data_IF_436972741575
#
_entry.id   IF_436972741575
#
_cell.length_a   1.000
_cell.length_b   1.000
_cell.length_c   1.000
_cell.angle_alpha   90.00
_cell.angle_beta   90.00
_cell.angle_gamma   90.00
#
_symmetry.space_group_name_H-M   'P 1'
#
loop_
_entity.id
_entity.type
_entity.pdbx_description
1 polymer ?
#
# COMPACT_ATOMS: atom_id res chain seq x y z
N UNK A 1 -62.21 -15.81 -7.30
CA UNK A 1 -60.60 -16.67 -6.10
C UNK A 1 -59.67 -15.35 -5.54
N UNK A 2 -59.07 -16.32 -4.39
CA UNK A 2 -58.84 -15.62 -3.70
C UNK A 2 -57.15 -15.13 -3.49
N UNK A 3 -56.77 -13.89 -3.51
CA UNK A 3 -55.37 -13.35 -2.75
C UNK A 3 -54.65 -14.21 -2.17
N UNK A 4 -53.36 -14.81 -1.57
CA UNK A 4 -52.63 -13.37 -1.66
C UNK A 4 -51.27 -13.48 -1.87
N UNK A 5 -50.19 -12.83 -1.33
CA UNK A 5 -48.66 -12.83 -0.34
C UNK A 5 -48.26 -13.07 -1.79
N UNK A 6 -46.95 -11.95 -2.18
CA UNK A 6 -45.77 -11.28 -1.38
C UNK A 6 -44.32 -12.04 -1.46
N UNK A 7 -43.54 -11.44 -0.70
CA UNK A 7 -42.15 -12.05 -0.89
C UNK A 7 -41.44 -12.11 -1.73
N UNK A 8 -40.27 -10.93 -1.85
CA UNK A 8 -39.13 -10.65 -0.82
C UNK A 8 -38.27 -9.53 -1.58
N UNK A 9 -38.14 -8.32 -0.81
CA UNK A 9 -37.13 -7.91 -0.57
C UNK A 9 -35.78 -8.72 -0.66
N UNK A 10 -35.00 -7.96 -1.14
CA UNK A 10 -33.36 -8.27 -1.94
C UNK A 10 -32.86 -8.36 -0.41
N UNK A 11 -32.94 -9.15 -0.28
CA UNK A 11 -31.98 -9.92 0.69
C UNK A 11 -30.49 -9.21 0.36
N UNK A 12 -29.64 -8.65 1.18
CA UNK A 12 -28.21 -8.83 0.86
C UNK A 12 -28.01 -10.16 1.78
N UNK A 13 -28.08 -11.25 1.22
CA UNK A 13 -27.41 -12.20 1.85
C UNK A 13 -26.30 -12.01 2.45
N UNK A 14 -26.27 -11.96 3.86
CA UNK A 14 -25.09 -11.73 5.07
C UNK A 14 -24.69 -12.97 4.83
N UNK A 15 -23.61 -13.18 3.86
CA UNK A 15 -22.15 -14.32 4.33
C UNK A 15 -20.71 -13.28 4.12
N UNK A 16 -21.25 -12.58 5.38
CA UNK A 16 -20.04 -11.37 5.57
C UNK A 16 -18.97 -12.63 5.36
N UNK A 17 -17.85 -11.53 3.65
CA UNK A 17 -16.93 -12.03 3.70
C UNK A 17 -15.87 -10.79 4.56
N UNK A 18 -15.09 -11.68 5.14
CA UNK A 18 -13.97 -11.07 5.81
C UNK A 18 -13.29 -9.94 4.93
N UNK A 19 -13.92 -9.16 4.49
CA UNK A 19 -12.74 -8.18 3.51
C UNK A 19 -11.71 -7.12 3.80
N UNK A 20 -10.96 -8.51 3.22
CA UNK A 20 -9.62 -7.52 3.49
C UNK A 20 -9.58 -6.62 2.22
N UNK A 21 -9.43 -5.74 2.36
CA UNK A 21 -9.15 -4.42 1.53
C UNK A 21 -7.89 -3.61 1.67
N UNK A 22 -7.12 -3.52 0.36
CA UNK A 22 -6.20 -2.13 0.67
C UNK A 22 -6.33 -1.15 -0.17
N UNK A 23 -6.47 0.20 0.22
CA UNK A 23 -6.45 1.61 0.18
C UNK A 23 -5.48 2.39 -0.15
N UNK A 24 -4.92 3.26 -0.97
CA UNK A 24 -4.31 4.39 -0.54
C UNK A 24 -5.18 5.33 0.11
N UNK A 25 -4.31 5.91 0.59
CA UNK A 25 -4.82 7.02 1.61
C UNK A 25 -3.63 8.27 1.58
N UNK A 26 -3.39 8.71 0.49
CA UNK A 26 -2.49 10.15 0.09
C UNK A 26 -2.31 11.09 0.74
N UNK A 27 -3.58 11.51 1.93
CA UNK A 27 -3.74 12.49 2.89
C UNK A 27 -2.88 12.15 3.69
N UNK A 28 -2.32 11.26 4.57
CA UNK A 28 -1.81 10.34 5.01
C UNK A 28 0.06 9.81 4.84
N UNK A 29 -0.07 9.64 3.56
CA UNK A 29 1.03 9.17 2.88
C UNK A 29 1.37 7.81 3.44
N UNK A 30 0.38 6.87 3.29
CA UNK A 30 0.69 5.09 3.51
C UNK A 30 -0.81 4.31 2.59
N UNK A 31 -0.25 3.39 2.48
CA UNK A 31 -1.61 2.40 2.33
C UNK A 31 -2.60 1.69 3.69
N UNK A 32 -3.68 1.38 3.63
CA UNK A 32 -3.94 1.26 4.91
C UNK A 32 -4.75 -0.44 4.58
N UNK A 33 -4.25 -1.82 4.87
CA UNK A 33 -5.37 -2.72 5.28
C UNK A 33 -6.27 -2.71 6.22
N UNK A 34 -7.34 -2.71 5.56
CA UNK A 34 -8.39 -3.03 6.38
C UNK A 34 -8.99 -4.40 6.20
N UNK A 35 -9.86 -4.94 7.35
CA UNK A 35 -11.11 -5.78 7.63
C UNK A 35 -11.91 -5.29 8.23
N UNK A 36 -13.06 -5.35 7.77
CA UNK A 36 -14.48 -4.90 7.92
C UNK A 36 -14.35 -3.10 8.29
N UNK A 37 -13.57 -2.45 7.53
CA UNK A 37 -12.98 -1.04 7.74
C UNK A 37 -12.58 -0.83 9.07
N UNK A 38 -12.31 -1.47 9.75
CA UNK A 38 -10.68 -1.55 10.36
C UNK A 38 -9.14 -1.47 9.81
N UNK A 39 -8.30 -0.52 10.07
CA UNK A 39 -7.28 -0.79 9.82
C UNK A 39 -6.12 -1.67 10.40
N UNK A 40 -6.01 -2.73 9.71
CA UNK A 40 -5.16 -3.72 10.56
C UNK A 40 -3.80 -3.92 10.04
N UNK A 41 -3.25 -3.36 9.26
CA UNK A 41 -1.74 -2.49 8.45
C UNK A 41 -1.94 -1.77 8.20
N UNK A 42 -0.39 -1.29 7.98
CA UNK A 42 -0.15 0.15 6.98
C UNK A 42 1.20 -0.24 5.98
N UNK A 43 0.92 0.16 5.03
CA UNK A 43 2.87 0.43 4.82
C UNK A 43 2.90 2.15 4.07
N UNK A 44 3.78 2.90 4.91
CA UNK A 44 4.05 4.01 4.68
C UNK A 44 4.96 4.79 4.10
N UNK A 45 4.56 5.67 3.17
CA UNK A 45 5.48 5.41 1.88
C UNK A 45 5.83 7.53 2.36
N UNK A 46 6.90 8.21 1.48
CA UNK A 46 6.95 8.92 1.03
C UNK A 46 6.80 9.21 -0.80
N UNK A 47 6.67 10.64 -1.32
CA UNK A 47 6.61 10.96 -3.12
C UNK A 47 7.58 11.73 -2.80
N UNK A 48 8.96 11.48 -3.39
CA UNK A 48 9.69 12.80 -4.13
C UNK A 48 9.28 12.73 -5.75
N UNK A 49 9.09 14.13 -5.80
CA UNK A 49 8.94 14.13 -7.44
C UNK A 49 9.87 14.82 -8.11
N UNK A 50 10.35 14.50 -9.44
CA UNK A 50 11.38 14.38 -9.86
C UNK A 50 11.82 15.81 -10.43
N UNK A 51 12.80 16.59 -9.64
CA UNK A 51 12.68 18.07 -9.97
C UNK A 51 14.26 17.88 -10.67
N UNK A 52 13.69 17.86 -12.03
CA UNK A 52 14.56 17.71 -13.30
C UNK A 52 15.68 18.15 -13.36
N UNK A 53 16.91 17.08 -13.20
CA UNK A 53 18.22 17.23 -12.87
C UNK A 53 19.49 15.99 -12.76
N UNK A 54 18.50 15.09 -12.59
CA UNK A 54 19.87 13.89 -11.79
C UNK A 54 19.77 12.72 -12.83
N UNK A 55 20.78 12.00 -12.43
CA UNK A 55 20.88 10.18 -13.07
C UNK A 55 19.54 9.32 -13.32
N UNK A 56 18.15 10.20 -12.38
CA UNK A 56 16.95 9.16 -12.03
C UNK A 56 15.96 9.66 -13.24
N UNK A 57 16.25 10.66 -13.31
CA UNK A 57 15.33 10.80 -14.86
C UNK A 57 14.12 11.60 -14.37
N UNK A 58 13.25 11.82 -15.03
CA UNK A 58 11.85 12.97 -15.10
C UNK A 58 10.53 12.43 -14.24
N UNK A 59 10.81 11.17 -13.13
CA UNK A 59 10.14 9.86 -13.02
C UNK A 59 9.96 10.46 -11.17
N UNK A 60 8.56 10.50 -10.62
CA UNK A 60 8.24 10.78 -9.38
C UNK A 60 8.71 9.44 -8.77
N UNK A 61 9.34 9.40 -7.65
CA UNK A 61 9.80 8.34 -6.76
C UNK A 61 8.78 8.22 -5.49
N UNK A 62 8.79 6.92 -5.11
CA UNK A 62 8.07 6.60 -4.11
C UNK A 62 8.84 5.79 -2.83
N UNK A 63 8.88 6.71 -1.85
CA UNK A 63 10.21 5.82 -0.64
C UNK A 63 9.19 4.96 0.19
N UNK A 64 8.89 3.93 0.11
CA UNK A 64 8.55 3.19 1.24
C UNK A 64 9.62 2.86 2.34
N UNK A 65 9.12 3.85 3.69
CA UNK A 65 9.79 3.54 4.73
C UNK A 65 9.55 2.91 5.98
N UNK A 66 7.82 2.44 5.90
CA UNK A 66 7.69 1.66 7.36
C UNK A 66 6.13 0.53 6.46
N UNK A 67 6.71 -0.46 7.15
CA UNK A 67 5.30 -1.22 6.99
C UNK A 67 5.15 -2.48 8.12
N UNK A 68 3.87 -2.25 8.51
CA UNK A 68 3.38 -3.34 9.72
C UNK A 68 2.07 -3.80 9.43
N UNK A 69 1.76 -5.10 9.66
CA UNK A 69 0.40 -5.29 9.78
C UNK A 69 -0.01 -5.75 11.66
N UNK A 70 -1.21 -5.81 12.02
CA UNK A 70 -1.86 -6.26 13.15
C UNK A 70 -0.98 -7.46 13.56
N UNK A 71 -0.70 -7.44 14.78
CA UNK A 71 0.50 -8.92 15.49
C UNK A 71 -0.59 -10.15 15.47
N UNK A 72 -2.20 -9.75 15.67
CA UNK A 72 -3.38 -10.64 15.57
C UNK A 72 -3.62 -11.28 13.86
N UNK A 73 -3.12 -10.41 13.02
CA UNK A 73 -3.39 -10.80 11.66
C UNK A 73 -2.01 -10.97 10.98
N UNK A 74 -0.65 -11.37 11.89
CA UNK A 74 0.40 -12.00 11.17
C UNK A 74 0.58 -13.69 11.30
N UNK A 75 1.02 -13.83 10.09
CA UNK A 75 1.26 -15.19 9.63
C UNK A 75 -0.11 -15.83 8.62
N UNK A 76 -0.57 -14.68 8.12
CA UNK A 76 -1.74 -14.61 6.99
C UNK A 76 -0.89 -14.43 5.30
N UNK A 77 -0.62 -14.39 4.98
CA UNK A 77 0.24 -13.14 3.74
C UNK A 77 -0.51 -11.89 3.63
N UNK A 78 -0.95 -11.24 5.04
CA UNK A 78 -1.65 -9.97 4.92
C UNK A 78 -0.50 -8.77 4.33
N UNK A 79 0.55 -9.03 5.02
CA UNK A 79 2.03 -8.19 5.11
C UNK A 79 2.52 -8.29 3.11
N UNK A 80 2.29 -9.31 2.99
CA UNK A 80 2.74 -9.63 1.50
C UNK A 80 1.85 -8.58 0.67
N UNK A 81 0.44 -9.21 0.95
CA UNK A 81 0.04 -8.26 -0.14
C UNK A 81 -0.55 -7.10 0.20
N UNK A 82 -0.37 -6.37 1.20
CA UNK A 82 -0.20 -4.72 1.15
C UNK A 82 0.89 -4.60 0.91
N UNK A 83 2.18 -5.18 0.86
CA UNK A 83 3.28 -4.78 -0.26
C UNK A 83 2.88 -4.80 -1.57
N UNK A 84 2.03 -5.83 -2.26
CA UNK A 84 2.19 -6.49 -3.28
C UNK A 84 1.26 -4.91 -3.69
N UNK A 85 0.20 -4.77 -3.46
CA UNK A 85 -1.04 -3.45 -4.09
C UNK A 85 -0.39 -2.69 -3.99
N UNK A 86 0.96 -2.15 -2.92
CA UNK A 86 1.68 -0.56 -2.99
C UNK A 86 2.17 -0.72 -3.79
N UNK A 87 3.30 -1.87 -4.12
CA UNK A 87 4.51 -1.49 -5.07
C UNK A 87 3.63 -1.63 -6.70
N UNK A 88 2.88 -2.41 -6.84
CA UNK A 88 2.10 -2.83 -8.03
C UNK A 88 1.13 -1.17 -8.65
N UNK A 89 0.78 -0.44 -7.33
CA UNK A 89 0.34 0.79 -7.90
C UNK A 89 1.15 2.06 -8.24
N UNK A 90 2.42 1.71 -7.13
CA UNK A 90 3.43 2.61 -7.67
C UNK A 90 3.46 2.17 -9.02
N UNK A 91 4.15 1.32 -9.60
CA UNK A 91 4.54 0.96 -10.87
C UNK A 91 3.72 1.47 -11.97
N UNK A 92 2.47 0.81 -11.68
CA UNK A 92 1.50 1.49 -12.59
C UNK A 92 1.00 2.61 -12.75
N UNK A 93 1.52 3.25 -11.90
CA UNK A 93 1.42 5.11 -12.04
C UNK A 93 2.61 5.46 -12.56
N UNK A 94 3.23 4.67 -13.14
CA UNK A 94 4.86 5.15 -13.85
C UNK A 94 6.03 5.65 -13.06
N UNK A 95 5.63 5.37 -11.82
CA UNK A 95 6.63 5.82 -10.58
C UNK A 95 8.03 4.95 -10.19
N UNK A 96 8.90 5.14 -9.54
CA UNK A 96 9.94 4.25 -9.35
C UNK A 96 9.80 4.18 -8.00
N UNK A 97 10.83 3.23 -7.45
CA UNK A 97 10.25 2.27 -6.05
C UNK A 97 11.91 2.61 -5.65
N UNK A 98 11.93 3.34 -4.05
CA UNK A 98 12.65 3.48 -3.60
C UNK A 98 12.26 2.35 -2.29
N UNK A 99 13.04 1.44 -1.74
CA UNK A 99 13.06 0.55 -0.48
C UNK A 99 13.59 1.19 0.35
N UNK A 100 13.34 1.32 1.08
CA UNK A 100 14.05 1.88 3.04
C UNK A 100 13.71 0.79 3.74
N UNK A 101 12.43 0.66 4.17
CA UNK A 101 11.67 -0.56 4.83
C UNK A 101 12.39 -2.16 4.36
N UNK A 102 13.34 -2.64 5.99
CA UNK A 102 13.63 -3.90 5.48
C UNK A 102 12.65 -4.96 5.21
N UNK A 103 11.29 -4.76 5.65
CA UNK A 103 10.31 -5.56 4.94
C UNK A 103 10.30 -5.40 3.43
N UNK A 104 10.12 -4.36 2.61
CA UNK A 104 10.01 -4.45 1.42
C UNK A 104 11.13 -4.73 0.60
N UNK A 105 12.09 -4.63 1.14
CA UNK A 105 13.71 -4.79 0.53
C UNK A 105 13.29 -6.64 0.28
N UNK A 106 13.21 -7.61 1.54
CA UNK A 106 12.93 -8.83 1.63
C UNK A 106 11.84 -9.24 0.33
N UNK A 107 10.43 -8.76 0.59
CA UNK A 107 9.74 -8.53 -0.69
C UNK A 107 10.17 -8.32 -1.78
N UNK A 108 10.49 -7.75 -2.48
CA UNK A 108 11.57 -7.28 -3.49
C UNK A 108 12.57 -8.34 -3.87
N UNK A 109 13.27 -8.98 -3.07
CA UNK A 109 14.09 -10.08 -3.05
C UNK A 109 13.59 -11.37 -3.76
N UNK A 110 12.37 -11.05 -2.88
CA UNK A 110 11.30 -13.14 -3.21
C UNK A 110 10.66 -12.56 -4.61
N UNK A 111 10.10 -11.78 -5.03
CA UNK A 111 9.54 -10.81 -6.09
C UNK A 111 10.15 -9.65 -6.56
N UNK A 112 10.89 -10.25 -7.34
CA UNK A 112 11.95 -9.22 -8.27
C UNK A 112 10.56 -8.64 -9.58
N UNK A 113 10.50 -9.85 -10.44
CA UNK A 113 9.00 -9.05 -11.55
C UNK A 113 8.13 -8.85 -10.72
N UNK A 114 7.36 -7.94 -11.15
CA UNK A 114 8.23 -7.35 -11.83
C UNK A 114 8.54 -5.68 -11.79
N UNK A 115 8.34 -5.90 -10.03
CA UNK A 115 9.24 -4.46 -9.59
C UNK A 115 10.54 -3.90 -9.92
N UNK A 116 11.71 -5.23 -10.40
CA UNK A 116 12.83 -4.78 -10.26
C UNK A 116 13.79 -3.96 -11.09
N UNK A 117 12.86 -3.69 -12.18
CA UNK A 117 13.17 -2.79 -13.14
C UNK A 117 12.24 -1.07 -12.55
N UNK A 118 12.05 -1.26 -11.99
CA UNK A 118 11.30 0.29 -11.25
C UNK A 118 12.53 0.74 -9.69
N UNK A 119 12.48 0.00 -9.51
CA UNK A 119 13.63 -0.56 -7.69
C UNK A 119 14.65 0.66 -8.32
N UNK A 120 14.89 1.74 -7.48
CA UNK A 120 16.14 2.44 -7.33
C UNK A 120 16.60 2.70 -5.96
N UNK A 121 18.18 3.20 -6.63
CA UNK A 121 18.82 3.20 -4.98
C UNK A 121 18.33 4.29 -4.19
N UNK A 122 18.24 4.35 -2.88
CA UNK A 122 18.08 5.57 -2.28
C UNK A 122 18.79 6.67 -2.30
N UNK A 123 18.32 8.09 -2.40
CA UNK A 123 19.39 9.07 -2.37
C UNK A 123 18.74 9.92 -0.78
N UNK A 124 19.75 10.97 -0.82
CA UNK A 124 19.22 11.96 0.88
C UNK A 124 18.23 12.67 0.58
N UNK A 125 17.55 12.74 -0.61
CA UNK A 125 16.20 13.49 -0.62
C UNK A 125 15.22 12.64 -0.22
N UNK A 126 15.47 10.66 -0.96
CA UNK A 126 14.12 10.00 -0.32
C UNK A 126 14.61 9.68 0.86
N UNK A 127 15.67 10.14 1.67
CA UNK A 127 16.18 9.68 3.02
C UNK A 127 15.08 10.92 3.83
N UNK A 128 15.28 12.07 3.54
CA UNK A 128 14.80 13.45 4.00
C UNK A 128 13.44 13.38 3.44
N UNK A 129 12.86 13.08 2.99
CA UNK A 129 11.37 13.06 2.39
C UNK A 129 10.76 11.88 3.17
N UNK A 130 11.62 10.58 3.72
CA UNK A 130 10.76 9.43 4.42
C UNK A 130 10.78 10.28 5.74
N UNK A 131 12.13 10.96 5.83
CA UNK A 131 12.00 11.23 7.83
C UNK A 131 10.99 12.52 7.97
N UNK A 132 10.14 13.18 7.31
CA UNK A 132 9.78 14.28 6.89
C UNK A 132 7.71 13.60 6.62
N UNK A 133 7.69 12.76 6.17
CA UNK A 133 6.81 12.04 6.31
C UNK A 133 5.98 10.82 7.36
N UNK A 134 7.40 10.25 7.84
CA UNK A 134 7.33 9.65 9.65
C UNK A 134 7.05 10.99 10.71
N UNK A 135 7.27 12.55 10.84
CA UNK A 135 7.35 12.86 11.68
C UNK A 135 5.59 13.28 11.35
N UNK A 136 5.31 14.01 10.19
CA UNK A 136 4.27 14.23 9.55
C UNK A 136 2.73 13.11 10.09
N UNK A 137 3.25 12.15 9.80
CA UNK A 137 2.30 11.02 10.68
C UNK A 137 2.46 10.42 11.95
N UNK A 138 2.74 11.30 12.82
CA UNK A 138 3.00 10.81 14.11
C UNK A 138 2.42 12.20 14.74
N UNK A 139 2.11 13.18 14.03
CA UNK A 139 0.94 14.35 14.87
C UNK A 139 0.01 14.28 14.51
#
# INVERSE_FOLDING_TARGET
MTEPTGEGANDPTDDSPTTIEVVDNPARSRFELLDGGRVIGIASYAVVHAEGGGDGGDVDRVVFFHTEVDPEYEGRGLAGRLADFALSSTVAAGRQIVALCPYIKVYLRRHPEPYAAHVVRPTDADVDAADEAARAAAG
#
